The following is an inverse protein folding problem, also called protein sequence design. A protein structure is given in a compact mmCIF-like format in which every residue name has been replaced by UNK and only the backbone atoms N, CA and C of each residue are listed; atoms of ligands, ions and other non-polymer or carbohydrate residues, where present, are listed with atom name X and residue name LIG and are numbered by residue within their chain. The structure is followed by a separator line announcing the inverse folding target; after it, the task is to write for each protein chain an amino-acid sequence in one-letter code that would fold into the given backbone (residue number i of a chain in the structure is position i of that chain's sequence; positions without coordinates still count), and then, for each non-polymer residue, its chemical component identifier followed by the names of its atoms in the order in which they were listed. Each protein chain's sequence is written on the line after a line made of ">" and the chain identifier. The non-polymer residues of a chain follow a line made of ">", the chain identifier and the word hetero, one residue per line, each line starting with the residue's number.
data_IF_381099361432
#
_entry.id   IF_381099361432
#
_cell.length_a   1.000
_cell.length_b   1.000
_cell.length_c   1.000
_cell.angle_alpha   90.00
_cell.angle_beta   90.00
_cell.angle_gamma   90.00
#
_symmetry.space_group_name_H-M   'P 1'
#
loop_
_entity.id
_entity.type
_entity.pdbx_description
1 polymer ?
#
# COMPACT_ATOMS: atom_id res chain seq x y z
N UNK A 1 -7.44 -30.12 -9.09
CA UNK A 1 -5.85 -30.10 -7.93
C UNK A 1 -6.76 -29.11 -7.23
N UNK A 2 -6.88 -29.32 -5.87
CA UNK A 2 -7.86 -28.81 -4.90
C UNK A 2 -6.68 -27.93 -4.38
N UNK A 3 -6.94 -26.67 -4.00
CA UNK A 3 -6.16 -25.45 -3.29
C UNK A 3 -5.54 -25.50 -2.16
N UNK A 4 -6.05 -26.83 -1.35
CA UNK A 4 -6.46 -27.15 0.04
C UNK A 4 -5.57 -26.76 0.94
N UNK A 5 -4.22 -26.49 0.26
CA UNK A 5 -2.70 -26.10 1.09
C UNK A 5 -3.21 -24.83 1.82
N UNK A 6 -3.83 -23.84 1.42
CA UNK A 6 -4.53 -22.47 1.81
C UNK A 6 -5.54 -22.58 2.47
N UNK A 7 -5.97 -22.05 3.62
CA UNK A 7 -7.38 -22.12 3.64
C UNK A 7 -7.79 -20.98 3.06
N UNK A 8 -8.19 -20.69 1.88
CA UNK A 8 -8.81 -19.80 0.43
C UNK A 8 -10.22 -19.73 1.04
N UNK A 9 -9.95 -18.17 2.27
CA UNK A 9 -11.58 -17.40 2.01
C UNK A 9 -11.28 -16.44 1.19
N UNK A 10 -12.63 -16.03 0.81
CA UNK A 10 -12.97 -14.93 -0.18
C UNK A 10 -11.73 -13.53 0.39
N UNK A 11 -11.67 -13.43 1.62
CA UNK A 11 -11.21 -12.36 2.13
C UNK A 11 -9.22 -12.31 1.66
N UNK A 12 -8.84 -13.49 1.98
CA UNK A 12 -7.59 -14.24 1.84
C UNK A 12 -7.24 -13.92 -0.02
N UNK A 13 -8.24 -14.31 -0.83
CA UNK A 13 -7.94 -14.32 -1.93
C UNK A 13 -7.87 -12.87 -2.83
N UNK A 14 -8.71 -12.08 -2.14
CA UNK A 14 -8.23 -10.74 -2.29
C UNK A 14 -7.36 -9.99 -1.86
N UNK A 15 -7.26 -10.21 -0.76
CA UNK A 15 -6.04 -9.78 -0.01
C UNK A 15 -4.28 -10.30 -1.13
N UNK A 16 -4.23 -11.66 -1.35
CA UNK A 16 -3.27 -11.79 -1.98
C UNK A 16 -3.27 -11.20 -4.03
N UNK A 17 -4.84 -11.33 -4.36
CA UNK A 17 -5.09 -10.37 -5.41
C UNK A 17 -4.39 -8.88 -5.45
N UNK A 18 -4.74 -7.77 -4.09
CA UNK A 18 -4.30 -6.94 -4.30
C UNK A 18 -2.75 -6.73 -4.23
N UNK A 19 -2.32 -7.59 -3.41
CA UNK A 19 -0.39 -7.61 -3.52
C UNK A 19 -0.36 -7.76 -5.07
N UNK A 20 -0.47 -8.96 -5.70
CA UNK A 20 -0.32 -8.59 -6.62
C UNK A 20 -0.55 -7.88 -7.88
N UNK A 21 -1.37 -7.47 -8.05
CA UNK A 21 -1.89 -6.29 -8.12
C UNK A 21 -0.83 -4.64 -8.12
N UNK A 22 -0.26 -4.77 -6.74
CA UNK A 22 0.32 -3.52 -6.47
C UNK A 22 1.53 -4.20 -6.63
N UNK A 23 2.23 -4.97 -7.33
CA UNK A 23 3.84 -5.42 -8.01
C UNK A 23 3.24 -5.21 -9.19
N UNK A 24 2.31 -5.26 -9.49
CA UNK A 24 2.12 -5.73 -11.09
C UNK A 24 2.20 -3.94 -11.31
N UNK A 25 1.19 -2.84 -10.90
CA UNK A 25 1.35 -1.73 -11.13
C UNK A 25 2.55 -1.19 -10.89
N UNK A 26 3.37 -1.39 -9.95
CA UNK A 26 4.79 -0.58 -9.67
C UNK A 26 5.45 -1.35 -10.27
N UNK A 27 5.65 -2.10 -10.99
CA UNK A 27 6.64 -2.81 -12.10
C UNK A 27 6.41 -1.86 -13.58
N UNK A 28 5.24 -1.97 -14.06
CA UNK A 28 4.73 -0.95 -14.84
C UNK A 28 5.22 0.03 -14.95
N UNK A 29 4.74 1.44 -13.89
CA UNK A 29 5.35 2.12 -13.13
C UNK A 29 6.42 3.16 -13.22
N UNK A 30 7.21 1.54 -12.65
CA UNK A 30 8.94 2.22 -13.19
C UNK A 30 9.77 1.61 -14.71
N UNK A 31 9.08 0.91 -15.35
CA UNK A 31 9.06 0.87 -16.47
C UNK A 31 8.96 2.06 -17.27
N UNK A 32 7.65 2.81 -17.51
CA UNK A 32 6.77 3.77 -17.78
C UNK A 32 7.37 5.42 -17.81
N UNK A 33 8.18 5.51 -16.32
CA UNK A 33 8.73 6.69 -16.11
C UNK A 33 9.87 6.42 -15.10
N UNK A 34 11.14 6.30 -15.91
CA UNK A 34 12.21 6.20 -14.93
C UNK A 34 12.19 7.69 -14.50
N UNK A 35 12.30 7.65 -12.94
CA UNK A 35 12.29 9.01 -12.35
C UNK A 35 13.83 8.99 -11.87
N UNK A 36 14.33 10.79 -12.05
CA UNK A 36 15.48 11.13 -11.67
C UNK A 36 14.91 11.02 -10.17
N UNK A 37 15.98 11.09 -9.16
CA UNK A 37 15.46 10.90 -7.54
C UNK A 37 15.71 12.33 -6.90
N UNK A 38 14.47 12.60 -6.30
CA UNK A 38 14.57 13.91 -5.66
C UNK A 38 14.43 13.65 -4.68
N UNK A 39 15.13 14.71 -3.61
CA UNK A 39 15.53 14.88 -2.36
C UNK A 39 14.06 15.54 -1.97
N UNK A 40 13.18 15.27 -1.49
CA UNK A 40 11.55 15.65 -0.57
C UNK A 40 11.90 15.82 0.89
N UNK A 41 10.92 15.59 1.55
CA UNK A 41 10.89 15.82 2.89
C UNK A 41 11.17 14.43 3.93
N UNK A 42 11.64 13.47 2.90
CA UNK A 42 12.67 12.49 3.69
C UNK A 42 13.85 12.88 3.48
N UNK A 43 15.08 12.36 4.05
CA UNK A 43 16.59 12.50 4.22
C UNK A 43 17.35 11.54 3.23
N UNK A 44 16.34 10.54 2.66
CA UNK A 44 16.45 9.44 1.29
C UNK A 44 16.49 9.96 0.51
N UNK A 45 16.95 10.20 -0.82
CA UNK A 45 16.33 10.24 -2.31
C UNK A 45 15.10 9.16 -2.49
N UNK A 46 13.86 10.07 -2.48
CA UNK A 46 12.18 9.36 -2.90
C UNK A 46 12.41 9.35 -4.28
N UNK A 47 12.05 7.82 -5.22
CA UNK A 47 11.44 8.10 -6.35
C UNK A 47 10.21 7.88 -6.36
N UNK A 48 9.45 8.29 -7.36
CA UNK A 48 8.00 8.42 -7.39
C UNK A 48 7.46 7.43 -7.00
N UNK A 49 7.87 6.46 -7.52
CA UNK A 49 7.72 4.59 -7.23
C UNK A 49 7.75 4.77 -5.57
N UNK A 50 9.12 5.11 -4.69
CA UNK A 50 9.31 5.00 -3.53
C UNK A 50 8.33 5.33 -2.48
N UNK A 51 7.60 6.64 -3.15
CA UNK A 51 6.37 7.26 -2.24
C UNK A 51 5.28 6.53 -2.09
N UNK A 52 4.60 6.02 -3.25
CA UNK A 52 3.73 5.19 -3.42
C UNK A 52 3.82 3.86 -2.84
N UNK A 53 4.62 3.18 -2.96
CA UNK A 53 5.11 2.14 -2.48
C UNK A 53 5.10 2.39 -0.43
N UNK A 54 5.39 3.60 0.02
CA UNK A 54 5.82 3.94 1.30
C UNK A 54 4.13 4.31 2.00
N UNK A 55 3.38 4.96 0.86
CA UNK A 55 2.07 5.17 1.32
C UNK A 55 1.14 4.29 1.60
N UNK A 56 1.51 2.56 0.58
CA UNK A 56 0.83 2.09 0.98
C UNK A 56 1.15 0.83 1.99
N UNK A 57 2.56 1.19 2.39
CA UNK A 57 3.03 0.73 3.51
C UNK A 57 2.41 0.68 4.76
N UNK A 58 2.78 2.04 4.67
CA UNK A 58 1.92 3.07 6.16
C UNK A 58 0.62 3.08 6.00
N UNK A 59 -0.10 2.75 4.82
CA UNK A 59 -1.68 2.39 4.96
C UNK A 59 -2.10 1.04 5.58
N UNK A 60 -1.14 -0.16 5.19
CA UNK A 60 -1.32 -1.41 5.81
C UNK A 60 -1.28 -1.31 7.45
N UNK A 61 -0.42 -0.26 8.04
CA UNK A 61 0.47 -0.75 8.83
C UNK A 61 -0.98 0.41 9.91
N UNK A 62 -1.52 1.19 8.90
CA UNK A 62 -2.58 2.29 9.99
C UNK A 62 -3.91 1.07 10.29
N UNK A 63 -3.90 0.34 8.97
CA UNK A 63 -5.30 -0.55 9.11
C UNK A 63 -4.88 -1.41 10.34
N UNK A 64 -3.71 -2.46 10.05
CA UNK A 64 -3.50 -3.29 11.11
C UNK A 64 -3.39 -3.06 12.88
N UNK A 65 -3.02 -1.28 12.78
CA UNK A 65 -2.75 -0.84 14.51
C UNK A 65 -4.35 -0.42 14.43
N UNK A 66 -5.56 -0.36 13.60
CA UNK A 66 -6.50 0.16 14.00
C UNK A 66 -7.37 -1.07 14.00
N UNK A 67 -7.11 -2.41 13.41
CA UNK A 67 -7.97 -3.40 13.93
C UNK A 67 -7.49 -3.98 14.86
N UNK A 68 -5.87 -4.01 15.59
CA UNK A 68 -5.20 -4.48 16.80
C UNK A 68 -5.62 -3.67 18.15
N UNK A 69 -6.25 -2.02 17.67
CA UNK A 69 -6.21 -1.09 18.99
C UNK A 69 -7.55 -0.92 19.39
N UNK A 70 -8.41 -1.03 18.30
CA UNK A 70 -9.89 -1.22 18.67
C UNK A 70 -10.52 -1.55 17.62
N UNK A 71 -11.70 -1.81 18.11
CA UNK A 71 -13.52 -2.40 17.76
C UNK A 71 -13.97 -1.80 16.85
N UNK A 72 -13.79 -0.49 16.67
CA UNK A 72 -14.64 0.52 15.48
C UNK A 72 -14.27 0.19 14.13
N UNK A 73 -15.77 0.55 13.17
CA UNK A 73 -15.86 0.40 12.05
C UNK A 73 -14.54 0.56 10.92
N UNK A 74 -13.57 -0.29 10.59
CA UNK A 74 -12.85 -0.74 9.38
C UNK A 74 -12.80 0.63 8.57
N UNK A 75 -13.88 1.19 8.36
CA UNK A 75 -14.11 2.14 7.45
C UNK A 75 -13.26 3.89 8.01
N UNK A 76 -13.21 3.62 8.92
CA UNK A 76 -12.12 4.70 9.54
C UNK A 76 -11.04 4.78 9.02
N UNK A 77 -9.96 3.67 9.42
CA UNK A 77 -9.23 2.86 9.18
C UNK A 77 -9.02 3.25 7.73
N UNK A 78 -9.52 3.14 6.76
CA UNK A 78 -9.32 3.02 5.21
C UNK A 78 -9.87 4.55 4.92
N UNK A 79 -10.36 5.71 5.45
CA UNK A 79 -10.12 7.09 5.49
C UNK A 79 -8.72 7.25 5.59
N UNK A 80 -8.90 6.89 6.92
CA UNK A 80 -7.62 7.63 7.35
C UNK A 80 -6.20 6.97 6.05
N UNK A 81 -6.16 5.86 5.78
CA UNK A 81 -5.10 5.55 5.17
C UNK A 81 -5.29 6.12 3.82
N UNK A 82 -6.51 6.61 3.02
CA UNK A 82 -6.76 7.10 1.85
C UNK A 82 -6.18 8.80 1.89
N UNK A 83 -6.08 9.49 3.38
CA UNK A 83 -5.90 10.69 3.77
C UNK A 83 -4.19 11.05 3.65
N UNK A 84 -3.77 9.48 4.40
CA UNK A 84 -2.30 9.37 4.81
C UNK A 84 -1.71 8.61 3.09
N UNK A 85 -2.32 8.38 2.15
CA UNK A 85 -1.76 8.10 0.77
C UNK A 85 -1.79 9.68 0.02
N UNK A 86 -2.59 9.89 0.40
CA UNK A 86 -2.52 11.61 -0.41
C UNK A 86 -1.90 12.61 0.15
N UNK A 87 -1.32 12.57 1.32
CA UNK A 87 -0.18 13.56 1.76
C UNK A 87 1.10 12.57 1.26
N UNK A 88 1.45 11.30 1.13
CA UNK A 88 2.91 10.77 0.90
C UNK A 88 2.75 11.04 -0.67
N UNK A 89 1.71 11.35 -1.23
CA UNK A 89 1.84 11.59 -2.89
C UNK A 89 1.62 12.64 -3.10
N UNK A 90 1.49 13.80 -2.48
CA UNK A 90 1.53 14.83 -2.91
C UNK A 90 3.04 15.62 -2.34
N UNK A 91 3.57 15.23 -1.16
CA UNK A 91 4.63 15.89 -0.32
C UNK A 91 5.77 14.95 0.10
N UNK A 92 5.46 13.14 -0.50
CA UNK A 92 6.99 13.17 -0.13
C UNK A 92 7.54 12.98 -1.24
#
# INVERSE_FOLDING_TARGET
>A
MDLQWMAWTFETAVFFAVIAALIAAYTVWGVVSPSVPRRGFLPMPTTRGDRLFLGLMGSAWINLAWLGLTEASQWVAVMLSVLFMLVIGRWG
#
